data_IF_973543223817
#
_entry.id   IF_973543223817
#
_cell.length_a   1.000
_cell.length_b   1.000
_cell.length_c   1.000
_cell.angle_alpha   90.00
_cell.angle_beta   90.00
_cell.angle_gamma   90.00
#
_symmetry.space_group_name_H-M   'P 1'
#
loop_
_entity.id
_entity.type
_entity.pdbx_description
1 polymer ?
#
# COMPACT_ATOMS: atom_id res chain seq x y z
N UNK A 1 -7.28 -26.69 6.99
CA UNK A 1 -7.68 -24.71 6.40
C UNK A 1 -7.55 -24.45 7.26
N UNK A 2 -6.83 -23.37 7.68
CA UNK A 2 -7.47 -22.05 8.53
C UNK A 2 -8.41 -21.52 8.68
N UNK A 3 -9.25 -21.19 9.65
CA UNK A 3 -10.84 -20.48 9.49
C UNK A 3 -10.61 -19.35 9.20
N UNK A 4 -9.40 -18.81 8.72
CA UNK A 4 -9.31 -17.42 7.53
C UNK A 4 -9.54 -17.63 6.17
N UNK A 5 -9.77 -18.69 5.96
CA UNK A 5 -10.12 -19.26 4.61
C UNK A 5 -11.96 -19.58 4.36
N UNK A 6 -12.39 -19.68 5.70
CA UNK A 6 -14.06 -20.92 5.32
C UNK A 6 -14.55 -19.12 5.05
N UNK A 7 -15.54 -19.05 3.86
CA UNK A 7 -16.58 -18.17 3.73
C UNK A 7 -17.33 -17.37 4.74
N UNK A 8 -17.05 -16.23 5.00
CA UNK A 8 -18.23 -15.92 6.20
C UNK A 8 -19.49 -15.54 5.57
N UNK A 9 -20.52 -15.64 6.51
CA UNK A 9 -22.23 -16.34 6.27
C UNK A 9 -23.09 -15.05 4.94
N UNK A 10 -21.92 -13.76 5.22
CA UNK A 10 -22.27 -12.26 4.92
C UNK A 10 -22.43 -12.35 3.24
N UNK A 11 -22.86 -11.48 2.30
CA UNK A 11 -22.05 -11.20 0.83
C UNK A 11 -20.58 -10.70 0.80
N UNK A 12 -20.55 -11.66 -0.20
CA UNK A 12 -19.06 -11.28 -0.54
C UNK A 12 -18.89 -9.56 -0.88
N UNK A 13 -17.91 -9.59 -0.47
CA UNK A 13 -17.30 -7.87 -0.43
C UNK A 13 -15.81 -7.41 -1.08
N UNK A 14 -15.92 -6.72 -2.00
CA UNK A 14 -14.78 -6.25 -2.27
C UNK A 14 -14.20 -4.78 -1.86
N UNK A 15 -13.10 -4.21 -1.80
CA UNK A 15 -12.36 -3.40 -1.59
C UNK A 15 -11.56 -2.83 -2.85
N UNK A 16 -11.49 -1.82 -3.77
CA UNK A 16 -10.72 -2.00 -5.07
C UNK A 16 -10.01 -1.05 -4.72
N UNK A 17 -8.54 -0.70 -4.52
CA UNK A 17 -8.13 0.65 -4.22
C UNK A 17 -7.11 0.39 -5.11
N UNK A 18 -6.31 1.53 -5.26
CA UNK A 18 -5.16 2.16 -6.14
C UNK A 18 -4.38 3.15 -5.48
N UNK A 19 -2.81 3.04 -5.66
CA UNK A 19 -2.06 3.48 -4.76
C UNK A 19 -1.05 4.47 -5.80
N UNK A 20 -0.96 5.72 -5.09
CA UNK A 20 0.18 7.22 -5.55
C UNK A 20 -0.68 8.12 -5.90
N UNK A 21 -1.78 8.25 -6.13
CA UNK A 21 -2.64 9.42 -6.83
C UNK A 21 -1.92 9.78 -8.45
N UNK A 22 -1.65 8.50 -8.92
CA UNK A 22 -1.46 9.07 -10.24
C UNK A 22 -1.86 9.97 -10.89
N UNK A 23 -1.32 10.70 -12.27
CA UNK A 23 -2.86 11.27 -13.09
C UNK A 23 -3.24 10.78 -13.23
N UNK A 24 -2.83 9.24 -14.36
CA UNK A 24 -3.91 8.12 -14.73
C UNK A 24 -5.08 7.72 -14.12
N UNK A 25 -4.71 7.94 -12.80
CA UNK A 25 -6.00 7.36 -12.18
C UNK A 25 -7.83 8.57 -12.59
N UNK A 26 -7.35 9.81 -13.23
CA UNK A 26 -8.12 10.29 -13.07
C UNK A 26 -9.17 9.67 -14.98
N UNK A 27 -8.35 9.19 -15.97
CA UNK A 27 -8.82 8.36 -17.07
C UNK A 27 -9.96 7.14 -16.84
N UNK A 28 -9.98 6.99 -15.21
CA UNK A 28 -10.62 5.64 -15.22
C UNK A 28 -12.17 6.27 -14.12
N UNK A 29 -12.35 7.22 -14.36
CA UNK A 29 -13.36 8.32 -13.33
C UNK A 29 -14.98 7.54 -14.44
N UNK A 30 -14.44 7.30 -15.46
CA UNK A 30 -16.09 6.93 -16.56
C UNK A 30 -16.10 5.83 -16.29
N UNK A 31 -15.36 4.77 -15.95
CA UNK A 31 -15.47 3.43 -15.81
C UNK A 31 -15.92 3.26 -14.54
N UNK A 32 -15.80 4.04 -13.54
CA UNK A 32 -15.77 3.84 -11.96
C UNK A 32 -17.90 4.26 -12.03
N UNK A 33 -17.90 5.70 -12.58
CA UNK A 33 -19.54 5.63 -12.55
C UNK A 33 -20.16 4.83 -13.64
N UNK A 34 -19.89 4.21 -15.07
CA UNK A 34 -20.65 3.16 -15.48
C UNK A 34 -20.74 2.20 -14.64
N UNK A 35 -19.51 1.18 -14.20
CA UNK A 35 -19.99 0.49 -13.37
C UNK A 35 -20.30 0.49 -11.55
N UNK A 36 -20.63 1.98 -11.29
CA UNK A 36 -21.01 1.96 -9.88
C UNK A 36 -20.05 1.64 -9.03
N UNK A 37 -18.85 1.50 -9.31
CA UNK A 37 -17.60 1.53 -8.33
C UNK A 37 -17.27 2.43 -7.98
N UNK A 38 -17.14 2.39 -6.12
CA UNK A 38 -16.96 3.36 -5.58
C UNK A 38 -15.08 2.94 -4.77
N UNK A 39 -13.91 2.99 -5.67
CA UNK A 39 -12.71 2.87 -5.18
C UNK A 39 -12.06 3.77 -4.37
N UNK A 40 -11.15 2.99 -3.24
CA UNK A 40 -10.02 4.27 -2.76
C UNK A 40 -9.07 4.27 -3.19
N UNK A 41 -8.70 5.43 -3.24
CA UNK A 41 -7.14 5.85 -3.70
C UNK A 41 -6.71 6.03 -2.80
N UNK A 42 -5.25 5.82 -2.47
CA UNK A 42 -4.52 6.04 -1.43
C UNK A 42 -3.38 7.44 -2.83
N UNK A 43 -3.33 8.59 -1.79
CA UNK A 43 -2.77 9.49 -2.43
C UNK A 43 -1.54 10.02 -1.62
N UNK A 44 -0.19 9.89 -2.51
CA UNK A 44 1.10 10.86 -2.16
C UNK A 44 0.89 12.77 -1.82
N UNK A 45 0.50 12.51 -0.72
CA UNK A 45 -0.25 13.84 -0.16
C UNK A 45 0.43 15.43 -0.75
N UNK A 46 1.38 14.99 -0.69
CA UNK A 46 3.10 16.58 -1.06
C UNK A 46 3.14 15.61 -2.57
N UNK A 47 2.42 15.48 -3.63
CA UNK A 47 2.69 15.14 -4.74
C UNK A 47 1.28 15.47 -5.52
N UNK A 48 0.18 14.86 -4.91
CA UNK A 48 -1.23 14.83 -5.32
C UNK A 48 -1.56 16.46 -5.01
N UNK A 49 -2.26 16.83 -6.08
CA UNK A 49 -2.79 18.76 -5.97
C UNK A 49 -1.66 19.99 -5.99
N UNK A 50 -0.35 19.26 -6.37
CA UNK A 50 1.00 19.61 -6.24
C UNK A 50 1.90 20.11 -7.55
N UNK A 51 1.22 19.83 -8.66
CA UNK A 51 1.87 19.75 -9.71
C UNK A 51 3.20 18.88 -9.38
N UNK A 52 3.24 18.06 -8.98
CA UNK A 52 4.74 17.44 -8.56
C UNK A 52 4.64 16.21 -9.32
N UNK A 53 5.92 15.74 -9.71
CA UNK A 53 6.14 14.29 -10.10
C UNK A 53 6.58 13.25 -8.89
N UNK A 54 6.37 11.75 -8.92
CA UNK A 54 6.96 10.65 -8.08
C UNK A 54 8.36 10.86 -8.37
N UNK A 55 9.03 10.82 -7.05
CA UNK A 55 10.40 10.60 -7.61
C UNK A 55 10.59 9.25 -8.00
N UNK A 56 9.96 8.34 -8.06
CA UNK A 56 10.27 7.34 -8.72
C UNK A 56 9.97 7.36 -10.22
N UNK A 57 9.34 8.20 -10.79
CA UNK A 57 8.87 8.52 -12.29
C UNK A 57 9.99 9.13 -12.90
N UNK A 58 10.49 10.20 -12.40
CA UNK A 58 11.69 10.98 -12.60
C UNK A 58 12.43 10.61 -13.35
N UNK A 59 13.07 11.04 -14.03
CA UNK A 59 14.27 10.63 -14.69
C UNK A 59 15.70 10.46 -14.04
N UNK A 60 16.30 11.57 -13.64
CA UNK A 60 17.02 11.63 -12.42
C UNK A 60 16.92 10.10 -11.67
N UNK A 61 15.72 9.46 -10.87
CA UNK A 61 15.61 8.20 -9.93
C UNK A 61 15.63 6.95 -11.26
N UNK A 62 15.01 7.27 -12.16
CA UNK A 62 15.07 6.20 -13.31
C UNK A 62 16.91 5.73 -13.38
N UNK A 63 17.45 6.86 -14.22
CA UNK A 63 19.09 6.65 -14.46
C UNK A 63 19.78 6.17 -12.86
N UNK A 64 19.22 6.57 -12.05
CA UNK A 64 20.12 6.00 -10.84
C UNK A 64 19.52 4.59 -10.73
N UNK A 65 18.48 4.01 -10.67
CA UNK A 65 18.50 2.93 -10.73
C UNK A 65 17.62 3.05 -9.57
N UNK A 66 16.52 2.85 -9.27
CA UNK A 66 14.99 3.23 -8.37
C UNK A 66 14.57 1.89 -7.78
N UNK A 67 15.26 0.62 -8.50
CA UNK A 67 15.41 -0.71 -7.18
C UNK A 67 16.24 -0.18 -5.56
N UNK A 68 17.23 0.22 -6.41
CA UNK A 68 18.37 0.63 -5.51
C UNK A 68 17.81 1.49 -4.54
N UNK A 69 17.27 2.77 -5.18
CA UNK A 69 16.82 3.49 -4.35
C UNK A 69 15.77 3.46 -3.39
N UNK A 70 14.58 2.70 -3.41
CA UNK A 70 13.99 1.87 -2.87
C UNK A 70 14.49 1.28 -1.28
N UNK A 71 15.14 1.08 -1.56
CA UNK A 71 16.58 0.18 -0.24
C UNK A 71 17.56 0.58 0.18
N UNK A 72 17.71 2.33 -0.13
CA UNK A 72 18.03 2.91 0.54
C UNK A 72 17.91 3.99 1.80
N UNK A 73 18.20 4.58 3.08
CA UNK A 73 18.25 4.75 3.99
C UNK A 73 17.29 6.50 3.18
N UNK A 74 16.31 7.03 3.37
CA UNK A 74 15.64 8.03 3.10
C UNK A 74 16.63 9.22 2.70
N UNK A 75 17.26 10.31 3.58
CA UNK A 75 18.47 10.76 4.02
C UNK A 75 19.14 10.76 2.86
N UNK A 76 19.82 9.47 2.64
CA UNK A 76 21.00 9.47 1.32
C UNK A 76 20.28 9.39 -0.07
N UNK A 77 18.88 8.55 0.21
CA UNK A 77 18.27 9.05 -1.27
C UNK A 77 17.98 10.37 -1.52
N UNK A 78 17.69 10.87 -0.64
CA UNK A 78 17.21 12.78 -0.85
C UNK A 78 18.76 12.72 -1.39
N UNK A 79 19.44 12.71 -0.29
CA UNK A 79 21.14 13.64 -0.68
C UNK A 79 21.54 12.96 -2.72
N UNK A 80 21.44 12.01 -2.85
CA UNK A 80 21.83 11.41 -4.05
C UNK A 80 21.18 12.20 -5.11
N UNK A 81 19.66 12.18 -5.04
CA UNK A 81 18.78 12.84 -5.81
C UNK A 81 18.96 14.46 -6.05
N UNK A 82 18.98 14.92 -5.27
CA UNK A 82 19.53 15.80 -5.29
C UNK A 82 21.02 16.73 -5.88
N UNK A 83 21.86 16.00 -5.70
CA UNK A 83 22.93 16.03 -5.89
C UNK A 83 23.04 15.61 -7.79
N UNK A 84 22.09 15.06 -8.56
CA UNK A 84 21.89 15.08 -9.67
C UNK A 84 20.66 16.16 -9.90
N UNK A 85 20.11 16.76 -9.37
CA UNK A 85 19.37 18.15 -9.99
C UNK A 85 18.05 18.01 -9.26
N UNK A 86 17.21 16.69 -8.63
CA UNK A 86 16.13 16.53 -8.18
C UNK A 86 16.12 16.62 -6.54
N UNK A 87 15.24 17.88 -6.33
CA UNK A 87 14.55 17.84 -5.24
C UNK A 87 13.40 17.76 -4.90
N UNK A 88 12.95 17.17 -3.80
CA UNK A 88 11.82 16.37 -3.80
C UNK A 88 10.52 17.16 -3.60
N UNK A 89 10.69 18.80 -3.06
CA UNK A 89 9.88 20.13 -2.71
C UNK A 89 9.71 20.98 -3.59
N UNK A 90 11.20 20.64 -4.53
CA UNK A 90 10.84 21.85 -5.81
C UNK A 90 9.59 21.62 -6.92
N UNK A 91 9.47 22.95 -7.24
CA UNK A 91 8.15 22.87 -8.58
C UNK A 91 9.38 22.64 -10.01
N UNK A 92 9.10 21.33 -10.70
CA UNK A 92 10.43 21.70 -11.88
C UNK A 92 9.25 21.58 -13.24
N UNK A 93 9.03 22.94 -13.44
CA UNK A 93 8.08 23.17 -14.94
C UNK A 93 8.62 22.22 -15.78
N UNK A 94 9.22 22.37 -15.94
CA UNK A 94 10.15 21.02 -17.34
C UNK A 94 9.56 19.96 -16.88
N UNK A 95 9.20 18.95 -15.40
CA UNK A 95 9.23 17.66 -15.38
C UNK A 95 7.47 17.34 -15.54
N UNK A 96 7.59 16.15 -16.31
CA UNK A 96 6.17 15.78 -16.57
C UNK A 96 5.31 15.47 -14.99
N UNK A 97 4.46 16.18 -14.46
CA UNK A 97 3.61 15.71 -13.84
C UNK A 97 2.86 14.69 -13.52
N UNK A 98 3.03 13.83 -12.08
CA UNK A 98 2.60 12.86 -11.98
C UNK A 98 1.14 12.34 -11.27
N UNK A 99 1.31 13.51 -10.53
CA UNK A 99 0.03 13.56 -9.89
C UNK A 99 -1.31 13.99 -10.21
N UNK A 100 -2.23 13.53 -9.33
CA UNK A 100 -3.37 14.08 -9.59
C UNK A 100 -2.97 15.72 -9.39
N UNK A 101 -3.99 16.60 -10.51
CA UNK A 101 -4.08 17.82 -9.78
C UNK A 101 -5.40 18.22 -8.58
N UNK A 102 -5.44 18.92 -8.34
CA UNK A 102 -6.67 19.87 -7.71
C UNK A 102 -8.16 19.53 -8.17
N UNK A 103 -7.75 19.88 -9.21
CA UNK A 103 -9.16 19.87 -10.75
C UNK A 103 -10.01 18.05 -11.00
N UNK A 104 -8.64 17.13 -11.08
CA UNK A 104 -9.10 15.80 -11.23
C UNK A 104 -9.63 15.40 -9.95
N UNK A 105 -9.07 15.56 -8.49
CA UNK A 105 -9.46 15.52 -7.36
C UNK A 105 -10.96 15.98 -6.74
N UNK A 106 -11.27 17.58 -7.10
CA UNK A 106 -12.76 17.80 -7.03
C UNK A 106 -13.40 17.05 -8.28
N UNK A 107 -13.28 16.51 -9.45
CA UNK A 107 -14.14 15.76 -10.10
C UNK A 107 -14.33 14.39 -10.12
N UNK A 108 -13.36 13.69 -9.39
CA UNK A 108 -13.15 12.41 -8.70
C UNK A 108 -14.08 12.34 -7.00
N UNK A 109 -14.03 13.55 -6.47
CA UNK A 109 -14.58 13.22 -4.78
C UNK A 109 -15.78 13.05 -4.71
N UNK A 110 -16.82 12.55 -5.50
CA UNK A 110 -18.43 12.08 -5.29
C UNK A 110 -18.17 10.65 -5.70
N UNK A 111 -17.21 10.05 -6.66
CA UNK A 111 -17.34 8.90 -7.07
C UNK A 111 -16.22 7.89 -5.95
N UNK A 112 -14.72 8.91 -5.02
CA UNK A 112 -14.03 7.90 -4.68
C UNK A 112 -13.68 8.67 -3.64
N UNK A 113 -13.17 7.23 -2.76
CA UNK A 113 -12.96 7.48 -1.71
C UNK A 113 -11.39 8.14 -1.09
N UNK A 114 -10.48 8.98 -0.97
CA UNK A 114 -9.64 9.53 -1.19
C UNK A 114 -8.68 8.98 0.22
N UNK A 115 -7.64 8.17 0.40
CA UNK A 115 -6.78 8.33 1.74
C UNK A 115 -5.22 8.39 1.72
N UNK A 116 -4.67 7.97 2.63
CA UNK A 116 -3.03 8.02 2.56
C UNK A 116 -2.13 6.72 2.06
N UNK A 117 -1.10 7.69 1.84
CA UNK A 117 -0.03 6.98 1.29
C UNK A 117 1.15 7.34 1.43
N UNK A 118 0.81 8.25 2.50
CA UNK A 118 2.53 9.05 3.03
C UNK A 118 2.61 10.38 2.11
N UNK A 119 3.65 10.95 2.34
CA UNK A 119 3.67 12.51 1.99
C UNK A 119 4.79 12.02 -0.06
N UNK A 120 5.80 11.35 0.57
CA UNK A 120 6.43 11.61 -0.63
C UNK A 120 6.82 10.43 -1.33
N UNK A 121 6.41 9.25 -1.27
CA UNK A 121 6.32 7.81 -0.92
C UNK A 121 8.09 6.69 -0.17
N UNK A 122 8.08 7.67 0.57
CA UNK A 122 10.09 6.83 1.16
C UNK A 122 9.36 5.43 1.39
N UNK A 123 10.18 4.42 1.29
CA UNK A 123 10.27 3.48 1.98
C UNK A 123 10.00 3.71 3.57
N UNK A 124 9.30 3.57 4.38
CA UNK A 124 9.09 3.58 5.96
C UNK A 124 10.16 3.07 6.68
N UNK A 125 10.70 1.83 6.23
CA UNK A 125 11.39 1.27 7.46
C UNK A 125 12.94 1.65 6.96
N UNK A 126 13.38 2.43 6.05
CA UNK A 126 14.04 3.42 5.82
C UNK A 126 14.40 4.87 5.99
N UNK A 127 13.04 5.15 6.44
CA UNK A 127 13.73 6.30 7.75
C UNK A 127 13.62 6.78 9.27
N UNK A 128 14.11 7.55 9.41
CA UNK A 128 14.43 7.46 10.59
C UNK A 128 12.93 7.86 11.61
N UNK A 129 12.60 8.12 12.93
CA UNK A 129 11.82 7.27 13.75
C UNK A 129 10.24 8.41 13.43
N UNK A 130 11.39 10.29 13.49
CA UNK A 130 11.24 11.17 13.15
C UNK A 130 10.57 11.36 11.76
N UNK A 131 11.25 11.44 11.07
CA UNK A 131 10.88 11.09 9.26
C UNK A 131 9.86 10.23 9.10
N UNK A 132 9.79 8.92 10.05
CA UNK A 132 8.62 8.08 9.51
C UNK A 132 7.16 8.57 10.12
N UNK A 133 7.36 9.37 11.21
CA UNK A 133 6.18 9.97 12.40
C UNK A 133 5.89 11.15 11.07
N UNK A 134 6.53 11.98 10.56
CA UNK A 134 6.39 12.89 9.79
C UNK A 134 5.25 12.81 8.62
N UNK A 135 6.09 11.33 8.06
CA UNK A 135 5.64 11.46 6.87
C UNK A 135 3.68 10.52 6.97
N UNK A 136 4.12 10.20 7.97
CA UNK A 136 2.20 9.60 8.69
C UNK A 136 1.38 10.36 8.61
N UNK A 137 1.57 11.24 10.15
CA UNK A 137 1.30 12.25 10.56
C UNK A 137 0.55 13.73 9.78
N UNK A 138 1.91 13.93 8.92
CA UNK A 138 1.16 15.26 8.09
C UNK A 138 0.39 14.89 6.94
N UNK A 139 0.76 13.58 6.36
CA UNK A 139 -0.14 13.25 5.23
C UNK A 139 -1.11 13.13 5.43
N UNK A 140 -1.99 12.50 6.56
CA UNK A 140 -2.88 12.68 7.28
C UNK A 140 -3.83 14.08 7.13
N UNK A 141 -3.68 14.72 8.01
CA UNK A 141 -3.87 16.19 7.84
C UNK A 141 -3.51 17.05 6.35
N UNK A 142 -2.75 16.86 5.28
CA UNK A 142 -2.77 16.79 4.49
C UNK A 142 -4.04 16.35 3.23
N UNK A 143 -4.38 15.19 3.33
CA UNK A 143 -5.09 14.78 3.04
C UNK A 143 -6.43 14.65 3.14
N UNK A 144 -6.87 15.46 4.34
CA UNK A 144 -8.00 16.12 5.12
C UNK A 144 -8.39 17.39 4.20
N UNK A 145 -7.00 18.30 4.09
CA UNK A 145 -7.25 19.35 3.73
C UNK A 145 -7.33 19.62 2.11
N UNK A 146 -6.77 18.76 1.12
CA UNK A 146 -7.14 18.61 -0.06
C UNK A 146 -8.49 17.68 0.05
N UNK A 147 -8.86 16.78 0.54
CA UNK A 147 -10.06 15.99 0.17
C UNK A 147 -11.38 16.83 1.00
N UNK A 148 -11.32 17.20 2.07
CA UNK A 148 -12.37 17.86 2.75
C UNK A 148 -13.05 16.36 3.63
N UNK A 149 -12.74 15.67 3.99
CA UNK A 149 -13.27 14.57 4.63
C UNK A 149 -11.88 14.23 5.39
N UNK A 150 -12.95 13.06 6.95
CA UNK A 150 -11.64 12.06 7.41
C UNK A 150 -10.40 11.54 6.55
N UNK A 151 -9.33 11.18 6.95
CA UNK A 151 -8.09 10.53 6.20
C UNK A 151 -7.87 9.34 7.51
N UNK A 152 -8.69 8.12 7.15
CA UNK A 152 -8.55 6.64 8.44
C UNK A 152 -8.02 6.27 7.95
N UNK A 153 -7.63 5.66 6.82
CA UNK A 153 -7.20 4.66 6.21
C UNK A 153 -5.62 5.12 5.11
N UNK A 154 -4.76 4.00 5.29
CA UNK A 154 -3.41 3.71 5.17
C UNK A 154 -3.28 2.98 4.24
N UNK A 155 -2.12 3.02 2.93
CA UNK A 155 -1.34 2.01 2.31
C UNK A 155 -0.11 2.40 2.41
N UNK A 156 1.21 0.91 2.57
CA UNK A 156 2.31 1.01 2.84
C UNK A 156 3.05 1.30 1.71
N UNK A 157 3.96 1.82 1.01
CA UNK A 157 4.57 2.84 0.39
C UNK A 157 5.20 0.83 -0.13
N UNK A 158 4.99 0.27 -1.30
CA UNK A 158 6.05 -0.77 -1.49
C UNK A 158 4.97 -1.98 -1.04
N UNK A 159 4.43 -2.08 0.29
CA UNK A 159 4.16 -2.92 1.29
C UNK A 159 5.22 -3.60 1.81
N UNK A 160 6.07 -2.56 2.31
CA UNK A 160 7.17 -2.99 2.73
C UNK A 160 6.87 -2.32 4.10
N UNK A 161 6.90 -2.83 6.02
CA UNK A 161 6.71 -2.41 6.96
C UNK A 161 6.97 -3.24 7.87
N UNK A 162 7.28 -2.74 9.20
CA UNK A 162 7.68 -3.44 9.94
C UNK A 162 6.50 -3.57 11.54
N UNK A 163 6.67 -3.95 12.91
CA UNK A 163 6.38 -3.28 13.79
C UNK A 163 6.35 -1.87 14.54
N UNK A 164 7.45 -1.40 14.16
CA UNK A 164 7.70 -0.35 14.48
C UNK A 164 7.07 1.16 13.68
N UNK A 165 6.75 1.05 12.44
CA UNK A 165 5.53 1.78 11.04
C UNK A 165 4.11 1.39 11.69
N UNK A 166 3.82 -0.21 12.39
CA UNK A 166 2.41 -0.22 12.79
C UNK A 166 1.97 0.94 13.72
N UNK A 167 2.79 0.86 15.21
CA UNK A 167 3.20 1.45 16.23
C UNK A 167 2.64 3.48 15.87
N UNK A 168 3.64 3.41 15.20
CA UNK A 168 3.59 4.45 14.73
C UNK A 168 2.12 5.61 13.75
N UNK A 169 2.04 4.43 13.08
CA UNK A 169 0.53 4.39 12.31
C UNK A 169 -0.21 4.61 13.22
N UNK A 170 -0.40 4.02 14.32
CA UNK A 170 -1.90 4.08 15.04
C UNK A 170 -1.34 5.19 16.16
N UNK A 171 -0.28 5.83 16.10
CA UNK A 171 -0.12 7.12 16.77
C UNK A 171 -0.49 8.36 16.03
N UNK A 172 -0.07 8.29 14.80
CA UNK A 172 -0.80 9.29 13.53
C UNK A 172 -2.21 9.24 13.85
N UNK A 173 -3.02 8.54 14.54
CA UNK A 173 -4.62 8.30 14.45
C UNK A 173 -5.16 6.73 12.88
N UNK A 174 -4.59 6.70 12.56
CA UNK A 174 -4.91 5.83 11.84
C UNK A 174 -6.13 5.06 12.24
N UNK A 175 -6.98 4.09 11.60
CA UNK A 175 -8.08 3.35 11.78
C UNK A 175 -7.74 1.94 10.74
N UNK A 176 -6.92 1.89 10.17
CA UNK A 176 -6.48 0.33 9.46
C UNK A 176 -5.62 1.21 7.96
N UNK A 177 -4.49 -0.40 7.82
CA UNK A 177 -3.71 -0.14 6.85
C UNK A 177 -3.31 -1.38 5.91
N UNK A 178 -3.59 -1.02 4.64
CA UNK A 178 -3.03 -1.65 3.52
C UNK A 178 -1.91 -2.08 3.32
N UNK A 179 -1.39 -3.55 2.93
CA UNK A 179 -0.22 -4.41 2.70
C UNK A 179 -0.37 -4.74 1.33
N UNK A 180 0.71 -5.09 0.78
CA UNK A 180 0.91 -5.76 -0.46
C UNK A 180 1.15 -7.15 -0.21
N UNK A 181 0.79 -7.64 1.30
CA UNK A 181 0.58 -9.42 1.94
C UNK A 181 -0.36 -9.94 0.82
N UNK A 182 -0.34 -11.32 0.32
CA UNK A 182 -1.16 -11.51 -0.45
C UNK A 182 -2.05 -12.45 0.27
N UNK A 183 -3.86 -12.17 0.27
CA UNK A 183 -4.68 -13.22 0.84
C UNK A 183 -6.45 -12.22 1.36
N UNK A 184 -6.82 -13.33 1.73
CA UNK A 184 -8.25 -12.59 2.28
C UNK A 184 -8.06 -12.19 3.57
N UNK A 185 -9.22 -10.95 3.57
CA UNK A 185 -9.61 -10.20 5.16
C UNK A 185 -11.25 -10.46 5.18
N UNK A 186 -11.01 -10.86 6.84
CA UNK A 186 -12.19 -11.50 7.46
C UNK A 186 -12.35 -10.30 8.54
N UNK A 187 -12.94 -10.80 9.42
CA UNK A 187 -13.53 -9.57 11.08
C UNK A 187 -12.17 -9.86 11.83
N UNK A 188 -11.58 -11.21 11.70
CA UNK A 188 -10.47 -10.93 12.49
C UNK A 188 -9.05 -11.14 12.14
N UNK A 189 -9.17 -10.25 11.12
CA UNK A 189 -7.90 -9.49 10.03
C UNK A 189 -7.30 -8.68 10.83
N UNK A 190 -6.03 -8.58 10.65
CA UNK A 190 -5.59 -6.76 11.68
C UNK A 190 -5.34 -6.27 10.93
N UNK A 191 -6.57 -4.93 11.43
CA UNK A 191 -6.90 -3.69 10.75
C UNK A 191 -5.57 -3.15 9.94
N UNK A 192 -4.53 -3.36 10.64
CA UNK A 192 -3.07 -2.46 10.26
C UNK A 192 -2.16 -3.33 9.06
N UNK A 193 -2.56 -4.73 9.10
CA UNK A 193 -2.13 -5.32 7.95
C UNK A 193 -2.95 -6.14 7.19
N UNK A 194 -3.89 -5.43 6.56
CA UNK A 194 -4.96 -5.84 5.78
C UNK A 194 -4.55 -6.25 4.23
N UNK A 195 -4.29 -7.50 3.94
CA UNK A 195 -4.17 -8.06 2.97
C UNK A 195 -4.71 -7.57 1.43
N UNK A 196 -3.98 -8.09 0.07
CA UNK A 196 -4.38 -7.88 -1.16
C UNK A 196 -3.95 -8.41 -2.25
N UNK A 197 -4.74 -8.20 -3.02
CA UNK A 197 -4.25 -8.90 -4.52
C UNK A 197 -3.58 -7.83 -5.23
N UNK A 198 -2.80 -7.99 -5.58
CA UNK A 198 -1.91 -6.62 -6.54
C UNK A 198 -2.64 -7.62 -8.08
N UNK A 199 -2.69 -6.41 -8.89
CA UNK A 199 -2.75 -7.03 -10.02
C UNK A 199 -2.14 -6.30 -10.83
N UNK A 200 -1.16 -6.77 -11.48
CA UNK A 200 -0.70 -6.31 -12.45
C UNK A 200 -0.96 -5.66 -14.03
N UNK A 201 -0.23 -4.52 -14.79
CA UNK A 201 -0.71 -4.08 -16.01
C UNK A 201 -1.13 -5.51 -16.70
N UNK A 202 -0.63 -5.82 -16.95
CA UNK A 202 -0.13 -7.25 -18.06
C UNK A 202 -1.45 -8.51 -17.59
N UNK A 203 -2.17 -8.34 -16.56
CA UNK A 203 -2.61 -9.66 -16.00
C UNK A 203 -4.48 -9.69 -16.82
N UNK A 204 -4.04 -10.81 -17.89
CA UNK A 204 -5.78 -11.15 -18.49
C UNK A 204 -6.84 -10.86 -17.58
N UNK A 205 -7.71 -10.69 -17.96
CA UNK A 205 -8.96 -10.45 -16.83
C UNK A 205 -9.66 -12.36 -16.47
N UNK A 206 -9.26 -13.18 -17.38
CA UNK A 206 -9.20 -14.94 -16.56
C UNK A 206 -7.98 -14.61 -15.55
N UNK A 207 -7.09 -14.00 -15.70
CA UNK A 207 -6.13 -14.15 -14.30
C UNK A 207 -6.60 -13.73 -13.33
N UNK A 208 -7.17 -12.09 -13.34
CA UNK A 208 -7.78 -11.48 -12.34
C UNK A 208 -9.03 -12.14 -12.04
N UNK A 209 -9.80 -12.75 -12.63
CA UNK A 209 -10.53 -13.66 -12.35
C UNK A 209 -10.04 -14.74 -11.59
N UNK A 210 -9.26 -15.39 -11.77
CA UNK A 210 -8.90 -16.90 -11.13
C UNK A 210 -8.00 -16.05 -9.61
N UNK A 211 -7.59 -14.91 -9.50
CA UNK A 211 -6.87 -14.21 -8.40
C UNK A 211 -8.23 -14.14 -7.30
N UNK A 212 -9.18 -13.50 -7.35
CA UNK A 212 -10.36 -13.53 -6.75
C UNK A 212 -10.95 -14.64 -6.23
N UNK A 213 -10.77 -15.80 -6.99
CA UNK A 213 -11.40 -17.02 -6.44
C UNK A 213 -10.15 -17.61 -5.34
N UNK A 214 -9.51 -16.73 -4.95
CA UNK A 214 -8.07 -17.34 -3.94
C UNK A 214 -7.39 -18.61 -4.14
N UNK A 215 -7.77 -19.45 -5.26
CA UNK A 215 -7.32 -20.83 -5.71
C UNK A 215 -5.87 -20.51 -6.27
N UNK A 216 -5.36 -19.68 -6.85
CA UNK A 216 -3.96 -19.40 -7.21
C UNK A 216 -2.90 -19.15 -5.98
N UNK A 217 -3.67 -19.33 -4.94
CA UNK A 217 -3.23 -19.03 -3.44
C UNK A 217 -2.72 -20.35 -3.02
N UNK A 218 -2.79 -21.54 -3.30
CA UNK A 218 -3.25 -22.91 -2.89
C UNK A 218 -1.52 -23.58 -3.08
N UNK A 219 -0.83 -23.16 -3.85
CA UNK A 219 0.45 -23.70 -3.03
C UNK A 219 1.48 -22.87 -2.20
N UNK A 220 1.02 -21.98 -2.21
CA UNK A 220 1.57 -21.07 -0.93
C UNK A 220 1.45 -21.36 0.78
N UNK A 221 0.18 -21.75 0.69
CA UNK A 221 -0.72 -22.41 2.09
C UNK A 221 0.00 -24.36 2.17
N UNK A 222 0.16 -24.50 0.95
CA UNK A 222 0.78 -25.82 0.87
C UNK A 222 2.19 -26.29 1.35
N UNK A 223 2.94 -25.28 1.13
CA UNK A 223 4.30 -25.15 1.68
C UNK A 223 4.68 -24.35 3.18
N UNK A 224 3.71 -24.06 3.18
CA UNK A 224 3.31 -23.69 5.31
C UNK A 224 2.92 -24.34 5.92
N UNK A 225 2.16 -25.85 5.22
CA UNK A 225 1.43 -26.21 6.32
C UNK A 225 2.24 -27.91 6.56
N UNK A 226 3.86 -28.19 5.93
CA UNK A 226 4.00 -28.98 5.80
C UNK A 226 5.33 -28.90 6.64
N UNK A 227 6.22 -28.09 7.29
CA UNK A 227 7.06 -27.51 7.86
C UNK A 227 6.95 -28.22 9.52
N UNK A 228 5.51 -27.27 9.77
CA UNK A 228 5.06 -27.66 11.28
C UNK A 228 4.50 -29.07 11.73
N UNK A 229 3.89 -30.01 10.94
CA UNK A 229 3.84 -31.37 11.32
C UNK A 229 4.95 -32.24 11.24
N UNK A 230 5.53 -32.02 11.06
CA UNK A 230 6.92 -32.99 10.87
C UNK A 230 7.60 -33.06 11.97
N UNK A 231 8.25 -31.65 12.90
CA UNK A 231 8.88 -31.41 14.03
C UNK A 231 7.96 -31.80 15.43
N UNK A 232 7.04 -31.87 15.43
CA UNK A 232 6.31 -32.07 16.43
C UNK A 232 5.85 -33.78 16.47
N UNK A 233 6.43 -34.40 15.65
CA UNK A 233 6.26 -36.25 15.48
C UNK A 233 7.40 -36.49 15.94
N UNK A 234 8.57 -35.86 16.18
CA UNK A 234 9.98 -36.56 16.71
C UNK A 234 10.06 -36.54 17.95
N UNK A 235 9.87 -35.65 18.63
CA UNK A 235 10.22 -35.75 20.27
C UNK A 235 9.28 -35.92 21.78
N UNK A 236 8.38 -37.03 20.97
CA UNK A 236 7.63 -37.45 22.57
C UNK A 236 8.88 -38.50 23.09
N UNK A 237 9.72 -38.23 24.43
CA UNK A 237 10.04 -38.99 25.18
C UNK A 237 9.19 -39.92 25.73
N UNK A 238 9.43 -41.62 25.51
CA UNK A 238 8.60 -42.38 26.38
C UNK A 238 8.91 -42.18 27.78
N UNK A 239 7.82 -42.12 28.31
CA UNK A 239 8.11 -42.39 29.93
C UNK A 239 6.97 -43.29 30.35
N UNK A 240 7.64 -44.10 31.60
CA UNK A 240 7.19 -44.71 32.44
C UNK A 240 7.97 -46.02 31.92
N UNK A 241 8.16 -47.24 32.32
CA UNK A 241 7.61 -47.81 34.01
C UNK A 241 8.56 -47.95 35.02
N UNK A 242 7.91 -46.98 36.29
CA UNK A 242 8.55 -47.74 37.63
C UNK A 242 8.89 -49.20 37.89
N UNK A 243 9.66 -49.63 38.55
CA UNK A 243 9.79 -50.42 39.93
C UNK A 243 10.02 -50.00 41.18
#
# INVERSE_FOLDING_TARGET
MSQANSRGSGRPRVAVTFDDGHIGNAKLLPVFIKYGVHPTIYICSSIVAHDRTHWFLHPVAKDAGVKRLIRMKNQQRLAELDARGFHQDSLDASATISGLSAAHIEEMRPYVDFQSHTRYHPTLTFCEDDECFEELALSKLEVERIVGKPCEHFAYPYGIYGPREVELLKAAGYKTARTTDVGWNDERSDPFRLKAFDIDDHSSVAWFAAQLTGLTLAPRYLRLGRVRRFAQRIVRPRALNQA
#
